data_IF_833506660931
#
_entry.id   IF_833506660931
#
_cell.length_a   1.000
_cell.length_b   1.000
_cell.length_c   1.000
_cell.angle_alpha   90.00
_cell.angle_beta   90.00
_cell.angle_gamma   90.00
#
_symmetry.space_group_name_H-M   'P 1'
#
loop_
_entity.id
_entity.type
_entity.pdbx_description
1 polymer ?
#
# COMPACT_ATOMS: atom_id res chain seq x y z
N UNK A 1 17.26 3.34 -13.29
CA UNK A 1 15.25 4.00 -12.96
C UNK A 1 14.91 3.00 -12.19
N UNK A 2 13.71 4.10 -11.55
CA UNK A 2 13.35 3.83 -10.55
C UNK A 2 12.01 3.01 -10.74
N UNK A 3 12.45 1.84 -10.22
CA UNK A 3 11.45 0.69 -10.36
C UNK A 3 9.91 1.50 -10.09
N UNK A 4 9.13 0.90 -10.88
CA UNK A 4 7.54 1.77 -11.60
C UNK A 4 6.56 0.62 -10.85
N UNK A 5 7.43 -0.27 -10.67
CA UNK A 5 6.42 -1.62 -10.45
C UNK A 5 6.72 -2.63 -8.99
N UNK A 6 5.20 -1.72 -8.47
CA UNK A 6 5.25 -2.63 -7.06
C UNK A 6 4.90 -4.07 -6.94
N UNK A 7 5.68 -5.01 -5.75
CA UNK A 7 5.47 -6.24 -5.80
C UNK A 7 4.96 -6.61 -4.46
N UNK A 8 4.05 -6.69 -3.93
CA UNK A 8 3.72 -6.91 -2.42
C UNK A 8 3.15 -8.02 -2.22
N UNK A 9 3.33 -8.68 -1.17
CA UNK A 9 2.66 -9.92 -0.14
C UNK A 9 1.74 -9.31 0.74
N UNK A 10 0.28 -9.17 0.62
CA UNK A 10 -0.57 -8.93 2.11
C UNK A 10 -1.03 -10.03 3.14
N UNK A 11 -0.61 -9.99 3.78
CA UNK A 11 -1.15 -11.33 4.96
C UNK A 11 -2.11 -10.56 6.40
N UNK A 12 -3.06 -11.35 6.99
CA UNK A 12 -3.88 -11.26 7.65
C UNK A 12 -3.70 -11.92 8.92
N UNK A 13 -2.91 -11.28 10.28
CA UNK A 13 -2.38 -12.19 11.23
C UNK A 13 -3.46 -11.97 12.35
N UNK A 14 -3.64 -12.53 13.46
CA UNK A 14 -4.09 -12.41 14.79
C UNK A 14 -3.07 -11.28 15.62
N UNK A 15 -3.18 -11.09 16.46
CA UNK A 15 -2.59 -10.02 17.29
C UNK A 15 -1.16 -10.67 17.73
N UNK A 16 -1.67 -11.85 18.32
CA UNK A 16 -0.71 -12.95 18.86
C UNK A 16 0.26 -13.21 17.95
N UNK A 17 -0.41 -13.72 16.59
CA UNK A 17 0.39 -13.98 15.57
C UNK A 17 1.31 -13.28 15.30
N UNK A 18 1.33 -12.11 14.80
CA UNK A 18 2.08 -10.90 14.77
C UNK A 18 3.42 -10.83 15.79
N UNK A 19 2.92 -11.20 16.98
CA UNK A 19 3.87 -10.91 17.95
C UNK A 19 4.42 -12.03 18.16
N UNK A 20 4.22 -13.37 17.69
CA UNK A 20 5.01 -14.14 17.46
C UNK A 20 5.77 -14.39 16.19
N UNK A 21 5.41 -13.74 15.33
CA UNK A 21 5.83 -13.65 13.93
C UNK A 21 7.21 -12.98 13.81
N UNK A 22 7.17 -11.94 14.51
CA UNK A 22 8.19 -10.55 14.87
C UNK A 22 9.22 -11.43 16.18
N UNK A 23 8.66 -12.28 16.64
CA UNK A 23 9.88 -13.27 17.38
C UNK A 23 10.71 -14.53 16.93
N UNK A 24 10.08 -14.63 15.59
CA UNK A 24 10.71 -16.01 14.91
C UNK A 24 12.05 -15.88 14.83
N UNK A 25 12.75 -16.47 14.92
CA UNK A 25 14.37 -16.23 14.86
C UNK A 25 14.93 -15.71 13.62
N UNK A 26 14.55 -16.22 12.59
CA UNK A 26 14.77 -15.74 11.19
C UNK A 26 14.14 -14.63 10.63
N UNK A 27 13.13 -14.41 11.05
CA UNK A 27 12.93 -13.19 11.24
C UNK A 27 13.64 -12.01 11.55
N UNK A 28 14.17 -12.09 12.88
CA UNK A 28 14.68 -11.65 14.24
C UNK A 28 16.47 -11.17 12.89
N UNK A 29 16.80 -12.37 12.85
CA UNK A 29 17.64 -12.49 11.87
C UNK A 29 17.91 -11.81 10.67
N UNK A 30 16.47 -11.57 9.99
CA UNK A 30 16.70 -11.14 8.66
C UNK A 30 16.49 -9.41 8.72
N UNK A 31 15.94 -8.96 9.95
CA UNK A 31 15.95 -7.29 10.26
C UNK A 31 16.87 -6.81 10.12
N UNK A 32 17.10 -5.58 9.53
CA UNK A 32 18.47 -4.33 9.50
C UNK A 32 18.40 -3.97 10.67
N UNK A 33 19.26 -3.82 11.20
CA UNK A 33 19.53 -3.11 12.50
C UNK A 33 19.14 -1.64 12.09
N UNK A 34 18.61 -1.04 12.96
CA UNK A 34 18.21 0.45 13.22
C UNK A 34 17.29 0.64 11.79
N UNK A 35 16.52 -0.23 11.43
CA UNK A 35 15.48 -0.06 10.03
C UNK A 35 14.48 0.15 10.52
N UNK A 36 14.12 -0.19 11.56
CA UNK A 36 12.89 0.54 12.62
C UNK A 36 12.42 2.01 12.45
N UNK A 37 10.71 1.76 11.88
CA UNK A 37 10.43 3.30 11.57
C UNK A 37 8.98 3.37 12.14
N UNK A 38 8.31 3.74 12.43
CA UNK A 38 7.12 4.38 13.48
C UNK A 38 6.52 5.59 12.40
N UNK A 39 5.33 5.45 11.54
CA UNK A 39 4.84 6.99 11.37
C UNK A 39 2.99 6.85 11.60
N UNK A 40 2.20 7.78 11.88
CA UNK A 40 1.30 7.88 11.06
C UNK A 40 1.23 8.57 9.40
N UNK A 41 0.32 7.67 8.63
CA UNK A 41 -0.15 8.09 7.55
C UNK A 41 -1.59 8.29 7.41
N UNK A 42 -1.34 9.58 6.50
CA UNK A 42 -3.13 10.07 6.30
C UNK A 42 -3.04 10.20 4.57
N UNK A 43 -4.04 9.33 4.34
CA UNK A 43 -3.50 9.17 3.02
C UNK A 43 -5.89 9.47 2.18
N UNK A 44 -5.71 10.41 1.50
CA UNK A 44 -6.81 10.86 1.06
C UNK A 44 -7.47 10.33 -0.62
N UNK A 45 -8.00 9.31 -0.79
CA UNK A 45 -7.87 8.71 -2.14
C UNK A 45 -9.40 9.69 -2.77
N UNK A 46 -8.92 10.10 -4.22
CA UNK A 46 -9.80 11.13 -5.07
C UNK A 46 -10.14 10.52 -6.27
N UNK A 47 -11.23 10.66 -7.19
CA UNK A 47 -11.77 10.71 -8.04
C UNK A 47 -12.71 11.44 -9.10
N UNK A 48 -12.38 11.61 -10.15
CA UNK A 48 -13.65 12.66 -10.73
C UNK A 48 -14.72 12.22 -10.15
N UNK A 49 -16.24 13.11 -10.74
CA UNK A 49 -17.21 13.22 -10.06
C UNK A 49 -18.13 11.25 -10.50
N UNK A 50 -17.86 11.40 -11.73
CA UNK A 50 -18.32 9.72 -12.52
C UNK A 50 -17.52 8.75 -12.12
N UNK A 51 -16.71 8.66 -11.10
CA UNK A 51 -15.36 7.68 -10.80
C UNK A 51 -14.78 7.13 -12.39
N UNK A 52 -14.28 8.61 -13.41
CA UNK A 52 -13.64 8.33 -13.85
C UNK A 52 -12.58 7.71 -13.83
N UNK A 53 -11.61 8.03 -13.11
CA UNK A 53 -10.36 7.17 -13.01
C UNK A 53 -9.97 5.64 -12.37
N UNK A 54 -11.23 5.52 -11.78
CA UNK A 54 -11.63 4.09 -11.53
C UNK A 54 -11.89 3.11 -12.25
N UNK A 55 -12.79 3.57 -13.34
CA UNK A 55 -13.11 3.32 -14.20
C UNK A 55 -12.00 2.91 -15.66
N UNK A 56 -11.13 3.61 -15.26
CA UNK A 56 -9.36 3.24 -16.10
C UNK A 56 -8.58 2.65 -15.55
N UNK A 57 -9.37 2.19 -14.37
CA UNK A 57 -8.29 0.90 -13.48
C UNK A 57 -7.14 1.36 -12.60
N UNK A 58 -7.24 2.78 -12.49
CA UNK A 58 -6.48 4.06 -11.46
C UNK A 58 -7.11 4.03 -10.13
N UNK A 59 -6.27 3.83 -9.09
CA UNK A 59 -6.53 4.24 -7.62
C UNK A 59 -5.23 5.26 -8.04
N UNK A 60 -5.72 7.00 -7.37
CA UNK A 60 -5.00 7.76 -7.15
C UNK A 60 -5.44 8.35 -5.55
N UNK A 61 -4.18 8.79 -4.87
CA UNK A 61 -4.17 9.09 -3.84
C UNK A 61 -3.15 9.99 -3.44
N UNK A 62 -3.43 11.26 -2.55
CA UNK A 62 -2.59 12.41 -1.95
C UNK A 62 -2.07 11.80 0.00
N UNK A 63 -1.47 11.58 -0.03
CA UNK A 63 -0.67 11.20 1.40
C UNK A 63 0.52 12.28 2.41
N UNK A 64 -0.09 12.39 3.45
CA UNK A 64 0.74 13.34 4.80
C UNK A 64 1.29 12.18 5.02
N UNK A 65 2.50 12.18 5.08
CA UNK A 65 3.71 10.93 5.82
C UNK A 65 3.76 11.26 6.93
N UNK A 66 3.22 12.40 8.00
CA UNK A 66 3.52 12.80 9.08
C UNK A 66 4.91 13.13 9.67
N UNK A 67 5.47 13.94 8.68
CA UNK A 67 7.26 14.06 8.60
C UNK A 67 7.19 15.51 8.23
N UNK A 68 6.11 16.07 8.06
CA UNK A 68 5.89 17.47 6.86
C UNK A 68 5.85 17.31 5.32
N UNK A 69 6.09 16.00 4.76
CA UNK A 69 6.39 15.41 3.27
C UNK A 69 4.89 14.72 3.03
N UNK A 70 4.51 15.83 2.04
CA UNK A 70 3.24 14.57 1.21
C UNK A 70 3.47 14.30 -0.51
N UNK A 71 2.69 13.06 -0.73
CA UNK A 71 3.08 12.60 -2.41
C UNK A 71 2.05 11.92 -2.66
N UNK A 72 1.18 12.33 -3.98
CA UNK A 72 0.55 12.06 -4.68
C UNK A 72 1.07 10.44 -5.26
N UNK A 73 -0.05 9.57 -5.40
CA UNK A 73 0.37 8.24 -5.69
C UNK A 73 -0.94 7.52 -6.97
N UNK A 74 -0.45 7.32 -7.94
CA UNK A 74 -1.07 6.50 -8.92
C UNK A 74 -0.65 5.10 -8.82
N UNK A 75 -2.16 4.32 -8.54
CA UNK A 75 -1.65 2.75 -8.70
C UNK A 75 -2.66 2.47 -9.84
N UNK A 76 -2.17 1.50 -10.51
CA UNK A 76 -3.21 0.86 -11.48
C UNK A 76 -3.37 -0.26 -11.40
N UNK A 77 -4.58 -1.07 -11.87
CA UNK A 77 -5.46 -2.28 -11.56
C UNK A 77 -4.29 -3.21 -12.01
N UNK A 78 -4.40 -4.68 -10.55
CA UNK A 78 -3.16 -5.01 -10.13
C UNK A 78 -3.96 -6.90 -10.40
N UNK A 79 -2.88 -7.14 -10.96
CA UNK A 79 -3.04 -8.85 -10.73
C UNK A 79 -2.73 -9.64 -9.74
N UNK A 80 -4.07 -10.30 -8.63
CA UNK A 80 -3.37 -10.63 -7.27
C UNK A 80 -3.61 -12.12 -7.18
N UNK A 81 -2.84 -12.74 -6.74
CA UNK A 81 -3.07 -14.05 -5.86
C UNK A 81 -2.94 -14.68 -4.86
N UNK A 82 -2.99 -15.28 -3.79
CA UNK A 82 -2.93 -15.44 -2.42
C UNK A 82 -2.46 -14.71 -1.95
N UNK A 83 -2.62 -13.12 -1.68
CA UNK A 83 -1.84 -12.26 -1.31
C UNK A 83 -0.55 -11.41 -2.18
N UNK A 84 0.14 -12.26 -3.18
CA UNK A 84 0.88 -12.02 -3.66
C UNK A 84 0.34 -10.88 -4.79
N UNK A 85 0.43 -9.63 -5.12
CA UNK A 85 -0.03 -8.26 -6.19
C UNK A 85 1.50 -8.07 -6.77
N UNK A 86 1.09 -7.67 -8.23
CA UNK A 86 1.72 -6.78 -8.70
C UNK A 86 1.38 -5.92 -9.67
N UNK A 87 1.97 -4.43 -9.39
CA UNK A 87 1.16 -3.67 -10.23
C UNK A 87 2.16 -2.37 -10.39
N UNK A 88 2.01 -1.43 -11.66
CA UNK A 88 2.57 -0.09 -11.76
C UNK A 88 1.92 0.98 -10.24
N UNK A 89 3.12 1.14 -10.01
CA UNK A 89 2.83 2.46 -8.88
C UNK A 89 4.33 3.43 -9.50
N UNK A 90 3.32 4.79 -9.05
CA UNK A 90 4.00 5.89 -9.59
C UNK A 90 3.99 7.09 -8.33
N UNK A 91 4.83 7.37 -7.94
CA UNK A 91 4.75 8.50 -6.59
C UNK A 91 5.24 9.82 -7.21
N UNK A 92 4.81 11.24 -6.88
CA UNK A 92 4.99 12.83 -7.45
C UNK A 92 4.90 12.74 -6.16
N UNK A 93 6.25 13.53 -5.74
CA UNK A 93 6.02 14.26 -4.27
C UNK A 93 5.41 15.77 -4.42
N UNK A 94 4.57 16.29 -3.29
CA UNK A 94 4.32 16.99 -3.38
C UNK A 94 4.59 18.52 -2.28
N UNK A 95 4.41 19.61 -2.82
CA UNK A 95 4.76 20.72 -1.29
C UNK A 95 3.40 20.94 -0.31
N UNK A 96 2.44 20.20 -0.89
CA UNK A 96 1.31 20.36 0.29
C UNK A 96 0.01 18.99 -0.44
N UNK A 97 -0.55 19.16 0.98
CA UNK A 97 -1.96 18.64 0.75
C UNK A 97 -2.81 18.01 0.00
N UNK A 98 -2.60 18.30 -1.59
CA UNK A 98 -3.73 18.55 -2.51
C UNK A 98 -3.25 17.75 -3.65
N UNK A 99 -4.22 17.44 -4.42
CA UNK A 99 -4.31 16.98 -5.64
C UNK A 99 -3.46 17.46 -6.93
N UNK A 100 -1.97 16.96 -7.20
CA UNK A 100 -1.62 17.04 -8.46
C UNK A 100 -2.11 16.03 -9.70
N UNK A 101 -2.44 16.66 -10.30
CA UNK A 101 -2.77 15.85 -11.47
C UNK A 101 -1.88 15.44 -12.74
N UNK A 102 -0.77 16.43 -12.91
CA UNK A 102 0.03 16.71 -13.38
C UNK A 102 1.30 15.89 -13.28
N UNK A 103 2.51 15.80 -13.95
CA UNK A 103 3.80 14.86 -13.91
C UNK A 103 3.55 13.46 -14.12
N UNK A 104 2.38 12.93 -14.03
CA UNK A 104 2.64 11.40 -14.48
C UNK A 104 2.90 10.72 -15.86
N UNK A 105 2.67 11.18 -16.34
CA UNK A 105 3.43 11.34 -17.89
C UNK A 105 4.43 10.66 -18.23
N UNK A 106 5.24 11.80 -17.50
CA UNK A 106 6.77 11.86 -17.44
C UNK A 106 7.53 10.55 -16.03
N UNK A 107 6.58 10.53 -15.33
CA UNK A 107 7.01 9.18 -14.39
C UNK A 107 6.58 7.54 -15.16
N UNK A 108 5.79 7.72 -16.49
CA UNK A 108 5.99 6.80 -17.25
C UNK A 108 4.14 6.08 -17.15
N UNK A 109 3.14 6.93 -16.57
CA UNK A 109 1.52 6.69 -16.78
C UNK A 109 1.05 6.57 -18.49
N UNK A 110 2.22 7.64 -19.14
CA UNK A 110 2.00 8.01 -20.27
C UNK A 110 1.07 8.90 -21.34
N UNK A 111 0.03 9.47 -20.29
CA UNK A 111 -0.44 10.67 -19.71
C UNK A 111 -0.91 11.06 -18.62
N UNK A 112 -1.53 11.95 -18.58
CA UNK A 112 -1.71 13.06 -17.35
C UNK A 112 -3.19 12.87 -16.72
N UNK A 113 -3.15 13.23 -15.81
CA UNK A 113 -4.49 12.60 -14.54
C UNK A 113 -5.38 13.31 -15.05
N UNK A 114 -4.97 14.71 -15.00
CA UNK A 114 -5.95 15.64 -15.95
C UNK A 114 -6.73 15.99 -17.36
N UNK A 115 -6.16 15.08 -17.97
CA UNK A 115 -6.77 14.58 -19.47
C UNK A 115 -8.18 13.71 -19.15
N UNK A 116 -8.09 12.60 -18.35
CA UNK A 116 -8.91 11.98 -17.63
C UNK A 116 -9.94 12.77 -16.70
N UNK A 117 -9.26 13.66 -16.26
CA UNK A 117 -10.30 14.47 -15.37
C UNK A 117 -10.31 16.20 -15.72
N UNK A 118 -10.43 16.66 -16.74
CA UNK A 118 -10.60 18.16 -16.85
C UNK A 118 -11.09 18.80 -15.54
N UNK A 119 -12.17 18.55 -15.03
CA UNK A 119 -13.24 18.86 -14.08
C UNK A 119 -12.63 19.07 -12.65
N UNK A 120 -11.48 18.33 -12.47
CA UNK A 120 -10.93 18.18 -11.32
C UNK A 120 -11.07 16.71 -11.09
N UNK A 121 -10.72 16.30 -9.44
CA UNK A 121 -11.18 14.95 -8.60
C UNK A 121 -11.78 15.84 -7.34
N UNK A 122 -12.51 14.78 -6.72
CA UNK A 122 -13.07 15.19 -5.57
C UNK A 122 -12.56 14.13 -4.32
N UNK A 123 -12.39 14.09 -3.13
CA UNK A 123 -11.94 13.06 -2.58
C UNK A 123 -13.01 12.44 -2.06
N UNK A 124 -12.98 10.72 -1.80
CA UNK A 124 -13.95 9.67 -2.14
C UNK A 124 -14.00 9.20 -0.19
N UNK A 125 -13.01 8.57 0.31
CA UNK A 125 -12.82 8.56 1.63
C UNK A 125 -10.75 8.49 2.13
N UNK A 126 -10.99 8.55 3.33
CA UNK A 126 -9.54 8.92 3.91
C UNK A 126 -8.98 7.06 4.48
N UNK A 127 -8.06 7.25 4.62
CA UNK A 127 -7.32 5.89 4.74
C UNK A 127 -6.05 6.80 6.23
N UNK A 128 -6.34 6.60 7.39
CA UNK A 128 -5.76 6.94 8.73
C UNK A 128 -4.92 5.65 9.63
N UNK A 129 -3.58 5.53 9.19
CA UNK A 129 -2.69 4.24 10.07
C UNK A 129 -1.64 4.56 10.44
N UNK A 130 -0.99 4.03 11.69
CA UNK A 130 -0.21 3.87 11.99
C UNK A 130 0.52 2.88 11.16
N UNK A 131 1.80 3.17 11.21
CA UNK A 131 2.72 2.63 9.97
C UNK A 131 3.36 1.97 10.76
N UNK A 132 4.48 0.92 11.03
CA UNK A 132 5.89 0.61 11.76
C UNK A 132 5.98 -0.22 10.38
N UNK A 133 7.38 0.01 9.56
CA UNK A 133 7.98 -0.78 9.05
C UNK A 133 9.60 -1.26 9.51
N UNK A 134 9.95 -2.70 8.84
CA UNK A 134 11.47 -3.04 8.86
C UNK A 134 11.87 -3.07 7.81
N UNK A 135 13.13 -3.01 7.58
CA UNK A 135 13.88 -3.61 5.95
C UNK A 135 14.37 -5.11 6.61
N UNK A 136 14.23 -6.01 5.60
CA UNK A 136 14.29 -7.40 6.07
C UNK A 136 15.69 -7.75 4.83
N UNK A 137 16.68 -8.50 4.90
CA UNK A 137 17.55 -9.04 4.33
C UNK A 137 17.20 -10.53 4.32
N UNK A 138 16.56 -11.19 2.87
CA UNK A 138 16.27 -12.43 3.09
C UNK A 138 16.48 -13.24 1.67
N UNK A 139 16.96 -14.65 1.83
CA UNK A 139 17.20 -15.37 0.60
C UNK A 139 17.66 -14.59 -0.79
N UNK A 140 18.56 -12.91 -0.59
CA UNK A 140 18.95 -12.32 -1.46
C UNK A 140 18.41 -10.88 -1.88
N UNK A 141 17.64 -11.31 -1.43
CA UNK A 141 16.32 -10.19 -1.40
C UNK A 141 16.24 -8.84 -0.44
N UNK A 142 16.19 -7.86 -0.47
CA UNK A 142 15.30 -6.58 0.08
C UNK A 142 13.94 -6.29 0.01
N UNK A 143 13.36 -6.66 1.38
CA UNK A 143 12.03 -6.34 1.51
C UNK A 143 11.59 -5.14 2.94
N UNK A 144 10.96 -4.37 2.25
CA UNK A 144 10.09 -3.41 3.28
C UNK A 144 8.84 -4.27 4.24
N UNK A 145 9.28 -4.84 5.57
CA UNK A 145 7.74 -5.46 6.51
C UNK A 145 7.11 -4.17 6.17
N UNK A 146 5.88 -3.96 6.51
CA UNK A 146 4.94 -3.06 6.90
C UNK A 146 3.74 -3.18 7.23
N UNK A 147 3.44 -3.25 8.91
CA UNK A 147 2.74 -3.29 9.66
C UNK A 147 1.89 -1.87 9.76
N UNK A 148 0.28 -2.03 9.35
CA UNK A 148 -1.21 -1.09 9.02
C UNK A 148 -1.83 -1.49 10.06
N UNK A 149 -2.08 -0.41 11.25
CA UNK A 149 -2.74 -0.77 11.98
C UNK A 149 -3.70 1.06 12.21
N UNK A 150 -5.31 0.56 11.77
CA UNK A 150 -5.73 2.22 11.59
C UNK A 150 -7.25 1.72 10.78
N UNK A 151 -7.93 2.91 10.41
CA UNK A 151 -8.75 2.73 9.62
C UNK A 151 -8.99 3.36 8.32
N UNK A 152 -10.21 2.94 7.44
CA UNK A 152 -10.65 3.99 6.63
C UNK A 152 -11.99 4.33 6.74
N UNK A 153 -11.82 5.73 6.36
CA UNK A 153 -13.10 6.51 6.95
C UNK A 153 -13.80 7.07 5.74
N UNK A 154 -15.07 6.90 5.47
CA UNK A 154 -16.06 7.40 4.62
C UNK A 154 -17.28 8.14 4.87
N UNK A 155 -16.95 9.18 5.23
CA UNK A 155 -18.13 9.79 6.28
C UNK A 155 -18.34 9.23 7.56
N UNK A 156 -19.33 8.92 8.06
CA UNK A 156 -19.71 8.16 9.49
C UNK A 156 -19.26 6.84 9.45
N UNK A 157 -19.20 6.32 8.16
CA UNK A 157 -18.65 4.93 8.06
C UNK A 157 -17.02 4.40 8.12
N UNK A 158 -17.09 3.22 8.62
CA UNK A 158 -15.78 2.78 8.94
C UNK A 158 -15.42 1.32 8.80
N UNK A 159 -14.07 1.49 8.37
CA UNK A 159 -13.62 -0.13 8.07
C UNK A 159 -12.01 -0.48 8.52
N UNK A 160 -11.69 -1.37 9.82
CA UNK A 160 -10.79 -0.91 10.45
C UNK A 160 -9.49 -1.96 9.62
N UNK A 161 -8.41 -1.18 9.74
CA UNK A 161 -7.16 -1.96 9.18
C UNK A 161 -6.17 -2.20 10.10
N UNK A 162 -5.89 -3.68 10.12
CA UNK A 162 -4.75 -4.36 10.53
C UNK A 162 -4.22 -5.65 9.99
N UNK A 163 -3.20 -4.58 8.99
CA UNK A 163 -2.99 -5.79 7.78
C UNK A 163 -0.94 -5.50 8.13
N UNK A 164 -0.35 -6.83 7.38
CA UNK A 164 1.03 -6.87 7.35
C UNK A 164 1.00 -7.16 5.76
N UNK A 165 1.91 -6.14 4.94
CA UNK A 165 2.70 -6.10 4.00
C UNK A 165 4.05 -6.25 3.54
N UNK A 166 4.56 -7.06 2.92
CA UNK A 166 5.77 -7.38 2.75
C UNK A 166 6.25 -6.68 0.85
N UNK A 167 6.95 -5.63 0.83
CA UNK A 167 7.29 -5.63 0.09
C UNK A 167 8.33 -5.87 -0.94
N UNK A 168 8.54 -6.45 -2.07
CA UNK A 168 9.65 -6.67 -2.81
C UNK A 168 10.43 -5.42 -3.03
N UNK A 169 11.62 -4.74 -2.38
CA UNK A 169 12.76 -3.83 -2.73
C UNK A 169 13.63 -4.14 -3.81
N UNK A 170 14.36 -5.05 -3.63
CA UNK A 170 15.05 -5.64 -4.57
C UNK A 170 15.26 -7.20 -4.95
N UNK A 171 15.97 -7.88 -5.71
CA UNK A 171 15.65 -9.59 -5.17
C UNK A 171 14.73 -10.33 -6.20
N UNK A 172 14.12 -11.58 -5.65
CA UNK A 172 13.13 -12.06 -6.91
C UNK A 172 12.05 -11.78 -6.21
N UNK A 173 11.02 -12.44 -6.62
CA UNK A 173 9.63 -13.14 -5.91
C UNK A 173 9.67 -14.00 -5.57
N UNK A 174 10.26 -15.21 -5.92
CA UNK A 174 10.34 -16.31 -4.70
C UNK A 174 10.86 -15.95 -3.55
N UNK A 175 11.99 -15.04 -3.37
CA UNK A 175 12.13 -14.81 -1.81
C UNK A 175 10.83 -14.55 -0.99
N UNK A 176 9.49 -14.11 -1.44
CA UNK A 176 8.50 -13.21 -0.57
C UNK A 176 8.02 -14.72 -0.73
N UNK A 177 7.74 -15.51 -1.72
CA UNK A 177 6.93 -16.68 -1.57
C UNK A 177 7.40 -17.74 -0.28
N UNK A 178 8.71 -17.93 -0.08
CA UNK A 178 9.75 -18.36 0.64
C UNK A 178 9.49 -17.58 1.92
N UNK A 179 9.40 -16.64 1.84
CA UNK A 179 8.97 -16.18 3.66
C UNK A 179 7.88 -16.25 3.73
N UNK A 180 6.93 -16.31 2.71
CA UNK A 180 5.40 -16.22 2.95
C UNK A 180 5.12 -17.73 3.75
N UNK A 181 5.78 -19.33 3.28
CA UNK A 181 5.75 -20.74 3.39
C UNK A 181 6.23 -20.66 4.89
N UNK A 182 7.53 -19.72 5.27
CA UNK A 182 8.49 -19.88 6.46
C UNK A 182 7.39 -19.37 7.61
N UNK A 183 7.34 -18.53 7.01
CA UNK A 183 6.18 -17.84 8.37
C UNK A 183 4.83 -18.71 8.79
N UNK A 184 4.15 -18.91 7.31
CA UNK A 184 2.86 -19.82 7.58
C UNK A 184 2.84 -21.54 8.17
N UNK A 185 4.15 -21.87 7.91
CA UNK A 185 4.90 -23.23 8.49
C UNK A 185 4.76 -23.10 10.26
N UNK A 186 4.33 -21.81 10.74
CA UNK A 186 4.86 -21.58 12.42
C UNK A 186 3.72 -20.92 13.01
N UNK A 187 2.87 -19.50 12.04
CA UNK A 187 1.92 -19.36 12.47
C UNK A 187 0.91 -18.90 11.22
N UNK A 188 -0.41 -19.05 11.95
CA UNK A 188 -1.47 -18.81 11.51
C UNK A 188 -1.90 -17.48 10.64
N UNK A 189 -1.69 -17.85 9.34
CA UNK A 189 -1.91 -16.26 8.55
C UNK A 189 -3.22 -16.52 7.37
N UNK A 190 -3.59 -15.25 6.70
CA UNK A 190 -4.31 -15.80 5.40
C UNK A 190 -4.32 -14.25 4.47
N UNK A 191 -4.32 -14.36 3.38
CA UNK A 191 -3.73 -13.76 2.20
C UNK A 191 -5.25 -12.76 2.13
N UNK A 192 -4.67 -11.09 2.35
CA UNK A 192 -5.70 -10.15 1.75
C UNK A 192 -5.59 -9.58 0.42
N UNK A 193 -6.30 -10.22 -0.59
CA UNK A 193 -6.05 -9.59 -1.50
C UNK A 193 -7.00 -8.33 -1.93
N UNK A 194 -7.76 -7.46 -1.29
CA UNK A 194 -8.41 -6.34 -1.52
C UNK A 194 -7.20 -5.53 -1.27
N UNK A 195 -7.24 -4.28 -2.13
CA UNK A 195 -6.09 -3.04 -1.62
C UNK A 195 -7.28 -2.11 -0.25
N UNK A 196 -6.71 -1.42 -0.11
CA UNK A 196 -7.12 -0.36 1.11
C UNK A 196 -8.09 0.40 0.20
N UNK A 197 -7.37 0.44 -1.09
CA UNK A 197 -8.41 1.35 -2.57
C UNK A 197 -9.89 0.59 -2.88
N UNK A 198 -10.08 -0.67 -2.74
CA UNK A 198 -10.93 -1.58 -2.93
C UNK A 198 -12.28 -1.56 -2.09
N UNK A 199 -11.68 -1.84 -0.86
CA UNK A 199 -12.37 -1.55 0.74
C UNK A 199 -12.95 -0.24 0.90
N UNK A 200 -12.24 0.44 0.49
CA UNK A 200 -12.96 1.99 0.79
C UNK A 200 -13.80 2.52 -0.40
N UNK A 201 -13.86 2.22 -1.59
CA UNK A 201 -14.75 2.41 -2.77
C UNK A 201 -16.23 0.48 -2.01
N UNK A 202 -15.69 0.12 -1.43
CA UNK A 202 -17.12 -0.86 -0.86
C UNK A 202 -17.63 -0.11 -0.14
N UNK A 203 -16.70 0.32 0.99
CA UNK A 203 -17.36 1.39 2.29
C UNK A 203 -18.27 2.28 1.95
N UNK A 204 -17.33 3.50 0.75
CA UNK A 204 -18.28 4.14 -0.29
C UNK A 204 -20.01 3.75 -1.01
N UNK A 205 -19.85 2.73 -1.14
CA UNK A 205 -20.97 2.01 -2.13
C UNK A 205 -22.36 1.16 -1.00
N UNK A 206 -21.76 0.95 0.65
CA UNK A 206 -22.48 0.14 1.17
C UNK A 206 -23.46 1.02 1.33
N UNK A 207 -25.01 0.65 1.84
CA UNK A 207 -26.55 1.40 1.94
C UNK A 207 -26.29 1.49 3.55
#
# INVERSE_FOLDING_TARGET
MAKNTEIELKLLLSREGLEKMLQLDFMQQAMRPDSYKKRRLVSTYYDTADMTLTQHGIAYRVRDKGDGSFEATVKTSKQSKDGLSERLELNLPLQEAKPELNGFAALGLGYELSELAPAGVRALFTVDVERITYILDYAGAVIELAIDKGAIHCGEKRDSIDEVEFELMSGTVDALLELKERIASQVELRAEERSKFARGLALLQAK
#
